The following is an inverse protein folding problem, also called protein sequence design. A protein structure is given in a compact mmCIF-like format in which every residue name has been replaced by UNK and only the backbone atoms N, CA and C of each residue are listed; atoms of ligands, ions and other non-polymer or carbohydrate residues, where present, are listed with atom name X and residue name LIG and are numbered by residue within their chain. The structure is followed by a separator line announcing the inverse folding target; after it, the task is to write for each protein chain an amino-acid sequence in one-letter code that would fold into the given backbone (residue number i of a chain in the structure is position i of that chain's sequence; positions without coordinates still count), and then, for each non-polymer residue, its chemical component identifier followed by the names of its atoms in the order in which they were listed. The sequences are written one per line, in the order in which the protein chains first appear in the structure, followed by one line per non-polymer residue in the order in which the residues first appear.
data_IF_058418634132
#
_entry.id   IF_058418634132
#
_cell.length_a   1.000
_cell.length_b   1.000
_cell.length_c   1.000
_cell.angle_alpha   90.00
_cell.angle_beta   90.00
_cell.angle_gamma   90.00
#
_symmetry.space_group_name_H-M   'P 1'
#
loop_
_entity.id
_entity.type
_entity.pdbx_description
1 polymer ?
#
# COMPACT_ATOMS: atom_id res chain seq x y z
N UNK A 1 19.09 18.64 -35.09
CA UNK A 1 18.25 16.95 -34.43
C UNK A 1 17.22 17.77 -34.06
N UNK A 2 16.12 17.13 -34.85
CA UNK A 2 15.08 17.23 -34.35
C UNK A 2 14.29 16.82 -33.41
N UNK A 3 13.80 17.85 -32.44
CA UNK A 3 12.88 16.87 -31.30
C UNK A 3 11.48 17.11 -32.02
N UNK A 4 11.06 15.35 -32.35
CA UNK A 4 9.56 15.63 -32.01
C UNK A 4 9.44 16.50 -31.23
N UNK A 5 8.75 17.44 -31.47
CA UNK A 5 7.69 18.00 -30.07
C UNK A 5 6.10 17.08 -30.53
N UNK A 6 6.09 15.90 -29.20
CA UNK A 6 4.88 15.12 -29.66
C UNK A 6 4.28 16.09 -28.53
N UNK A 7 3.19 16.59 -29.10
CA UNK A 7 2.37 17.41 -28.52
C UNK A 7 1.52 16.33 -27.72
N UNK A 8 1.92 16.19 -26.46
CA UNK A 8 1.43 15.49 -25.81
C UNK A 8 -0.05 16.21 -24.92
N UNK A 9 -1.21 16.65 -25.37
CA UNK A 9 -2.12 16.86 -24.62
C UNK A 9 -2.73 15.91 -23.45
N UNK A 10 -2.02 16.69 -22.35
CA UNK A 10 -2.02 16.09 -20.84
C UNK A 10 -3.73 16.61 -20.47
N UNK A 11 -4.67 15.96 -21.10
CA UNK A 11 -5.62 15.67 -20.35
C UNK A 11 -5.53 14.93 -19.12
N UNK A 12 -4.88 15.90 -18.23
CA UNK A 12 -5.22 15.13 -16.56
C UNK A 12 -6.82 14.74 -16.37
N UNK A 13 -7.25 13.69 -16.64
CA UNK A 13 -8.61 13.20 -16.24
C UNK A 13 -7.72 12.48 -14.77
N UNK A 14 -7.80 13.14 -13.21
CA UNK A 14 -7.70 12.28 -12.04
C UNK A 14 -8.48 11.06 -12.12
N UNK A 15 -8.20 10.21 -12.81
CA UNK A 15 -8.07 8.61 -12.45
C UNK A 15 -9.11 7.56 -11.20
N UNK A 16 -9.26 8.80 -10.69
CA UNK A 16 -10.20 8.26 -9.51
C UNK A 16 -11.91 8.62 -9.66
N UNK A 17 -12.04 9.21 -10.51
CA UNK A 17 -13.50 9.28 -11.24
C UNK A 17 -13.83 8.26 -11.97
N UNK A 18 -13.00 7.47 -13.02
CA UNK A 18 -13.23 6.46 -13.90
C UNK A 18 -14.22 5.37 -13.53
N UNK A 19 -14.81 5.04 -12.00
CA UNK A 19 -15.67 3.89 -12.03
C UNK A 19 -17.10 4.24 -12.12
N UNK A 20 -17.67 5.21 -12.47
CA UNK A 20 -19.30 6.18 -12.54
C UNK A 20 -19.69 5.72 -13.89
N UNK A 21 -18.74 5.34 -14.62
CA UNK A 21 -19.40 4.92 -16.00
C UNK A 21 -19.77 3.40 -16.32
N UNK A 22 -19.93 2.58 -15.51
CA UNK A 22 -20.15 1.30 -15.57
C UNK A 22 -21.39 1.74 -14.51
N UNK A 23 -22.54 2.05 -14.11
CA UNK A 23 -23.50 1.89 -13.95
C UNK A 23 -24.50 1.13 -14.39
N UNK A 24 -24.36 -0.19 -13.47
CA UNK A 24 -24.98 -1.40 -13.76
C UNK A 24 -26.44 -1.12 -13.70
N UNK A 25 -27.77 -1.44 -14.57
CA UNK A 25 -28.88 -1.44 -14.91
C UNK A 25 -29.61 -1.84 -13.60
N UNK A 26 -30.31 -0.89 -12.43
CA UNK A 26 -30.71 -1.16 -11.27
C UNK A 26 -31.35 -2.59 -11.73
N UNK A 27 -32.25 -2.33 -12.87
CA UNK A 27 -33.22 -3.52 -12.89
C UNK A 27 -32.77 -4.96 -13.27
N UNK A 28 -31.74 -5.17 -13.96
CA UNK A 28 -30.86 -6.09 -14.01
C UNK A 28 -30.29 -6.26 -12.96
N UNK A 29 -29.81 -5.90 -12.38
CA UNK A 29 -29.10 -6.44 -11.01
C UNK A 29 -30.34 -6.62 -9.91
N UNK A 30 -31.31 -6.28 -9.81
CA UNK A 30 -32.45 -6.81 -9.20
C UNK A 30 -32.56 -8.35 -9.96
N UNK A 31 -33.09 -8.28 -10.90
CA UNK A 31 -33.49 -9.69 -11.46
C UNK A 31 -32.84 -10.66 -11.58
N UNK A 32 -30.97 -10.15 -11.78
CA UNK A 32 -30.20 -11.66 -11.45
C UNK A 32 -29.14 -11.77 -10.02
N UNK A 33 -29.91 -10.52 -9.19
CA UNK A 33 -29.90 -11.39 -7.70
C UNK A 33 -31.19 -12.20 -7.52
N UNK A 34 -32.24 -11.99 -8.05
CA UNK A 34 -33.26 -12.61 -7.44
C UNK A 34 -33.51 -14.03 -7.80
N UNK A 35 -32.53 -13.68 -8.98
CA UNK A 35 -32.29 -15.11 -9.58
C UNK A 35 -31.25 -16.03 -9.00
N UNK A 36 -30.40 -15.53 -8.29
CA UNK A 36 -29.49 -15.81 -7.40
C UNK A 36 -29.93 -16.45 -5.95
N UNK A 37 -30.73 -15.48 -6.03
CA UNK A 37 -31.56 -15.52 -4.19
C UNK A 37 -32.31 -17.05 -4.26
N UNK A 38 -32.98 -17.29 -5.10
CA UNK A 38 -34.46 -18.33 -5.52
C UNK A 38 -33.46 -19.36 -5.90
N UNK A 39 -32.37 -19.61 -6.31
CA UNK A 39 -31.63 -20.84 -6.79
C UNK A 39 -30.92 -20.98 -5.08
N UNK A 40 -29.99 -19.93 -4.62
CA UNK A 40 -29.68 -20.28 -3.19
C UNK A 40 -30.76 -21.30 -2.09
N UNK A 41 -31.82 -20.66 -2.11
CA UNK A 41 -33.22 -20.90 -1.73
C UNK A 41 -33.58 -22.40 -1.30
N UNK A 42 -33.73 -22.93 -2.69
CA UNK A 42 -33.93 -24.02 -3.33
C UNK A 42 -32.86 -25.20 -2.96
N UNK A 43 -31.46 -24.53 -3.57
CA UNK A 43 -29.91 -25.31 -3.18
C UNK A 43 -29.99 -25.68 -1.34
N UNK A 44 -30.42 -24.63 -0.69
CA UNK A 44 -30.25 -24.86 0.91
C UNK A 44 -31.24 -26.02 0.97
N UNK A 45 -32.56 -25.50 0.67
CA UNK A 45 -33.92 -26.34 1.05
C UNK A 45 -33.54 -27.71 1.29
N UNK A 46 -32.72 -28.50 -0.44
CA UNK A 46 -32.00 -29.42 -0.92
C UNK A 46 -31.36 -30.24 -0.05
N UNK A 47 -29.95 -29.65 0.12
CA UNK A 47 -28.97 -29.21 0.95
C UNK A 47 -29.45 -30.28 2.79
N UNK A 48 -30.65 -29.31 2.56
CA UNK A 48 -31.17 -29.64 4.11
C UNK A 48 -32.27 -30.85 4.10
N UNK A 49 -32.43 -31.14 3.15
CA UNK A 49 -33.56 -32.26 3.12
C UNK A 49 -33.06 -33.44 2.81
N UNK A 50 -31.64 -33.61 1.71
CA UNK A 50 -31.24 -34.88 1.66
C UNK A 50 -30.03 -34.92 1.83
N UNK A 51 -29.36 -34.01 2.61
CA UNK A 51 -27.69 -33.86 2.40
C UNK A 51 -27.18 -33.84 1.69
N UNK A 52 -25.65 -33.00 2.09
CA UNK A 52 -25.07 -32.49 0.37
C UNK A 52 -24.37 -33.42 -0.82
N UNK A 53 -24.06 -34.85 0.48
CA UNK A 53 -23.06 -35.60 -0.83
C UNK A 53 -24.27 -36.23 -1.59
N UNK A 54 -25.62 -35.51 -1.43
CA UNK A 54 -26.61 -36.36 -2.02
C UNK A 54 -26.72 -36.29 -3.88
N UNK A 55 -26.65 -36.85 -5.01
CA UNK A 55 -26.40 -36.42 -6.02
C UNK A 55 -27.46 -34.94 -6.83
N UNK A 56 -28.66 -35.41 -6.34
CA UNK A 56 -29.95 -33.92 -6.41
C UNK A 56 -29.15 -32.63 -5.83
N UNK A 57 -28.58 -32.86 -4.61
CA UNK A 57 -28.10 -31.50 -3.92
C UNK A 57 -26.70 -30.71 -4.64
N UNK A 58 -26.13 -32.32 -5.18
CA UNK A 58 -24.95 -31.56 -6.11
C UNK A 58 -25.34 -31.30 -7.72
N UNK A 59 -26.54 -31.44 -7.88
CA UNK A 59 -26.37 -30.96 -9.55
C UNK A 59 -27.46 -29.30 -9.49
N UNK A 60 -28.06 -29.14 -8.03
CA UNK A 60 -28.11 -27.72 -7.46
C UNK A 60 -27.12 -26.81 -7.04
N UNK A 61 -26.57 -27.69 -6.14
CA UNK A 61 -25.03 -26.73 -6.18
C UNK A 61 -24.41 -26.24 -7.13
N UNK A 62 -24.53 -27.37 -8.29
CA UNK A 62 -23.88 -26.68 -9.93
C UNK A 62 -24.74 -25.74 -10.59
N UNK A 63 -25.73 -25.64 -10.61
CA UNK A 63 -26.45 -25.26 -10.79
C UNK A 63 -26.35 -23.18 -10.51
N UNK A 64 -26.04 -23.56 -8.93
CA UNK A 64 -26.01 -22.14 -7.93
C UNK A 64 -24.89 -21.76 -8.41
N UNK A 65 -23.81 -22.51 -8.94
CA UNK A 65 -22.54 -22.47 -9.14
C UNK A 65 -22.32 -21.94 -10.54
N UNK A 66 -23.08 -21.98 -11.65
CA UNK A 66 -23.25 -21.67 -13.27
C UNK A 66 -23.91 -20.18 -12.78
N UNK A 67 -25.10 -19.80 -12.43
CA UNK A 67 -25.53 -18.76 -11.92
C UNK A 67 -24.67 -17.63 -11.54
N UNK A 68 -23.77 -18.24 -10.26
CA UNK A 68 -22.70 -17.18 -9.34
C UNK A 68 -21.88 -16.94 -10.41
N UNK A 69 -21.15 -17.49 -11.50
CA UNK A 69 -19.78 -17.69 -11.98
C UNK A 69 -20.41 -15.99 -13.19
N UNK A 70 -21.57 -16.01 -13.62
CA UNK A 70 -22.56 -14.82 -14.19
C UNK A 70 -22.05 -13.58 -13.56
N UNK A 71 -21.96 -13.65 -12.03
CA UNK A 71 -21.33 -12.02 -11.78
C UNK A 71 -20.15 -11.62 -11.55
N UNK A 72 -19.41 -10.71 -12.04
CA UNK A 72 -18.29 -10.48 -12.18
C UNK A 72 -18.13 -9.41 -10.57
N UNK A 73 -17.35 -10.20 -9.72
CA UNK A 73 -17.27 -9.12 -8.59
C UNK A 73 -16.58 -8.34 -8.50
N UNK A 74 -16.10 -7.14 -8.14
CA UNK A 74 -15.80 -6.19 -7.70
C UNK A 74 -13.80 -6.81 -7.10
N UNK A 75 -12.73 -6.64 -7.38
CA UNK A 75 -11.54 -6.94 -7.25
C UNK A 75 -11.47 -6.86 -5.48
N UNK A 76 -11.96 -5.92 -4.54
CA UNK A 76 -12.35 -6.01 -2.71
C UNK A 76 -12.97 -6.76 -2.40
N UNK A 77 -14.22 -7.27 -3.43
CA UNK A 77 -15.30 -8.51 -2.79
C UNK A 77 -14.74 -9.67 -2.93
N UNK A 78 -13.76 -9.93 -3.99
CA UNK A 78 -13.21 -10.50 -4.28
C UNK A 78 -12.02 -11.46 -3.14
N UNK A 79 -11.06 -10.54 -3.06
CA UNK A 79 -10.04 -10.44 -2.21
C UNK A 79 -10.86 -10.68 -0.15
N UNK A 80 -12.01 -10.20 -0.45
CA UNK A 80 -12.79 -10.41 1.41
C UNK A 80 -12.76 -11.69 1.25
N UNK A 81 -13.74 -12.52 0.16
CA UNK A 81 -13.65 -14.17 -0.05
C UNK A 81 -12.59 -14.75 0.29
N UNK A 82 -11.87 -14.63 -0.81
CA UNK A 82 -10.24 -14.98 -0.73
C UNK A 82 -9.80 -15.17 1.00
N UNK A 83 -9.73 -14.07 1.39
CA UNK A 83 -9.09 -13.95 2.80
C UNK A 83 -10.36 -14.52 3.75
N UNK A 84 -11.69 -13.94 3.47
CA UNK A 84 -12.55 -15.19 4.44
C UNK A 84 -12.38 -16.22 4.50
N UNK A 85 -12.01 -17.24 3.19
CA UNK A 85 -12.07 -18.63 2.72
C UNK A 85 -10.25 -19.33 3.44
N UNK A 86 -9.41 -18.78 3.39
CA UNK A 86 -7.97 -18.58 4.29
C UNK A 86 -8.36 -18.47 5.46
N UNK A 87 -8.88 -17.76 5.72
CA UNK A 87 -9.12 -17.23 7.29
C UNK A 87 -9.51 -18.79 8.30
N UNK A 88 -11.05 -18.81 7.10
CA UNK A 88 -11.57 -20.35 8.06
C UNK A 88 -10.28 -21.46 7.91
N UNK A 89 -9.52 -21.56 6.94
CA UNK A 89 -8.24 -22.95 7.13
C UNK A 89 -7.26 -22.73 7.61
N UNK A 90 -7.26 -21.64 8.24
CA UNK A 90 -6.27 -21.33 9.59
C UNK A 90 -6.63 -21.59 10.68
N UNK A 91 -8.15 -21.25 10.78
CA UNK A 91 -8.81 -21.78 12.08
C UNK A 91 -8.55 -23.56 12.07
N UNK A 92 -9.09 -24.02 11.36
CA UNK A 92 -8.87 -25.61 10.86
C UNK A 92 -7.51 -26.30 11.11
N UNK A 93 -6.63 -25.84 10.32
CA UNK A 93 -5.14 -25.98 10.58
C UNK A 93 -4.87 -25.92 12.13
N UNK A 94 -5.14 -24.73 13.14
CA UNK A 94 -4.99 -24.49 14.03
C UNK A 94 -4.99 -25.81 14.90
N UNK A 95 -6.63 -25.98 14.85
CA UNK A 95 -7.12 -26.93 15.71
C UNK A 95 -6.53 -28.68 15.10
N UNK A 96 -6.82 -28.86 13.92
CA UNK A 96 -5.31 -29.90 14.01
C UNK A 96 -4.14 -29.90 14.18
N UNK A 97 -3.62 -29.17 14.59
CA UNK A 97 -2.20 -28.97 15.17
C UNK A 97 -2.13 -28.96 16.65
N UNK A 98 -3.10 -28.56 17.19
CA UNK A 98 -3.38 -28.81 18.69
C UNK A 98 -3.88 -30.02 19.12
N UNK A 99 -4.69 -30.65 18.16
CA UNK A 99 -5.29 -32.24 18.56
C UNK A 99 -3.74 -33.09 17.82
N UNK A 100 -3.23 -32.69 17.06
CA UNK A 100 -1.79 -33.37 16.73
C UNK A 100 -0.99 -33.33 17.69
N UNK A 101 -0.38 -32.26 18.16
CA UNK A 101 0.34 -31.83 19.68
C UNK A 101 -0.19 -32.67 20.43
N UNK A 102 -1.46 -32.82 21.14
CA UNK A 102 -1.83 -33.28 22.26
C UNK A 102 -1.84 -35.00 21.94
N UNK A 103 -1.96 -35.08 20.83
CA UNK A 103 -1.75 -37.05 20.45
C UNK A 103 -0.57 -37.20 20.44
N UNK A 104 0.47 -36.79 19.63
CA UNK A 104 1.78 -36.73 19.44
C UNK A 104 2.89 -36.69 20.61
N UNK A 105 2.29 -35.60 20.81
CA UNK A 105 3.97 -35.39 21.53
C UNK A 105 3.64 -35.35 23.24
N UNK A 106 2.49 -35.22 23.47
CA UNK A 106 1.99 -35.44 25.00
C UNK A 106 1.82 -36.89 25.30
N UNK A 107 0.84 -37.50 24.04
CA UNK A 107 0.63 -38.81 24.89
C UNK A 107 2.08 -39.89 23.84
N UNK A 108 2.80 -39.29 23.27
CA UNK A 108 3.87 -39.79 22.16
C UNK A 108 3.18 -41.12 21.49
N UNK A 109 1.88 -40.88 21.01
CA UNK A 109 1.34 -41.81 19.47
C UNK A 109 2.01 -41.33 18.60
N UNK A 110 2.59 -42.58 17.49
CA UNK A 110 3.17 -42.68 16.45
C UNK A 110 1.97 -42.05 15.22
N UNK A 111 2.75 -40.88 14.59
CA UNK A 111 2.42 -39.77 14.04
C UNK A 111 1.43 -40.68 12.78
N UNK A 112 2.43 -41.92 11.92
CA UNK A 112 1.85 -42.19 11.26
C UNK A 112 -0.25 -43.15 11.25
N UNK A 113 0.14 -43.49 13.34
CA UNK A 113 -1.18 -44.13 13.35
C UNK A 113 -2.19 -43.11 13.63
N UNK A 114 -1.79 -41.70 14.03
CA UNK A 114 -2.57 -40.53 13.92
C UNK A 114 -3.02 -40.21 12.75
N UNK A 115 -2.04 -39.78 12.13
CA UNK A 115 -2.74 -39.52 10.33
C UNK A 115 -3.28 -40.99 9.96
N UNK A 116 -3.60 -41.92 9.79
CA UNK A 116 -4.59 -43.14 9.74
C UNK A 116 -6.00 -42.86 10.40
N UNK A 117 -5.64 -42.75 11.68
CA UNK A 117 -7.15 -42.23 12.40
C UNK A 117 -7.75 -40.96 12.09
N UNK A 118 -7.22 -40.28 12.23
CA UNK A 118 -7.38 -38.40 11.95
C UNK A 118 -8.11 -38.69 10.24
N UNK A 119 -7.72 -38.46 9.79
CA UNK A 119 -7.65 -38.17 8.44
C UNK A 119 -9.54 -38.90 7.88
N UNK A 120 -9.93 -38.19 7.21
CA UNK A 120 -11.38 -38.63 7.14
C UNK A 120 -12.45 -38.43 8.15
N UNK A 121 -11.58 -38.41 9.62
CA UNK A 121 -12.77 -38.20 10.46
C UNK A 121 -12.26 -37.64 11.17
N UNK A 122 -12.06 -36.13 10.77
CA UNK A 122 -11.47 -34.90 11.55
C UNK A 122 -12.52 -34.43 12.60
N UNK A 123 -13.71 -34.67 12.48
CA UNK A 123 -14.96 -33.94 13.31
C UNK A 123 -15.80 -35.16 13.95
N UNK A 124 -15.41 -36.35 13.76
CA UNK A 124 -15.92 -37.18 14.72
C UNK A 124 -15.13 -38.29 15.77
N UNK A 125 -15.58 -38.14 16.75
CA UNK A 125 -15.10 -39.06 18.11
C UNK A 125 -14.65 -40.30 17.40
N UNK A 126 -15.20 -40.79 16.62
CA UNK A 126 -14.84 -42.50 16.32
C UNK A 126 -13.75 -42.96 16.20
N UNK A 127 -12.73 -41.99 15.49
CA UNK A 127 -11.33 -42.52 15.76
C UNK A 127 -10.28 -42.18 16.74
N UNK A 128 -10.99 -40.99 17.83
CA UNK A 128 -10.38 -40.97 19.11
C UNK A 128 -10.75 -42.41 19.92
N UNK A 129 -12.03 -42.68 20.17
CA UNK A 129 -12.38 -44.09 20.80
C UNK A 129 -11.72 -45.13 20.00
N UNK A 130 -11.25 -45.20 18.90
CA UNK A 130 -10.64 -46.20 18.04
C UNK A 130 -9.17 -46.36 18.81
N UNK A 131 -8.35 -45.31 18.83
CA UNK A 131 -7.66 -45.30 19.14
C UNK A 131 -6.89 -45.77 20.73
N UNK A 132 -7.94 -45.38 21.70
CA UNK A 132 -7.83 -45.61 22.97
C UNK A 132 -8.39 -47.21 22.99
N UNK A 133 -9.11 -47.41 22.16
CA UNK A 133 -9.69 -48.92 21.73
C UNK A 133 -8.18 -50.21 21.45
N UNK A 134 -7.32 -49.38 21.35
CA UNK A 134 -5.87 -50.10 20.74
C UNK A 134 -5.48 -50.80 21.80
N UNK A 135 -5.51 -50.25 23.24
CA UNK A 135 -4.48 -50.93 24.12
C UNK A 135 -3.35 -51.12 23.97
N UNK A 136 -2.85 -49.88 23.47
CA UNK A 136 -1.05 -49.26 23.61
C UNK A 136 -0.65 -48.65 24.52
N UNK A 137 0.45 -48.34 25.27
CA UNK A 137 1.21 -47.79 26.24
C UNK A 137 1.38 -46.38 25.67
N UNK A 138 0.76 -45.46 24.90
CA UNK A 138 -0.19 -44.37 24.33
C UNK A 138 -1.50 -43.92 25.05
N UNK A 139 -2.01 -45.26 24.86
CA UNK A 139 -3.56 -45.07 24.90
C UNK A 139 -4.08 -45.07 26.66
N UNK A 140 -3.19 -45.14 27.32
CA UNK A 140 -3.74 -43.85 29.14
C UNK A 140 -3.76 -43.31 28.69
N UNK A 141 -2.19 -42.56 28.30
CA UNK A 141 -2.70 -41.65 28.43
C UNK A 141 -3.34 -40.68 27.61
N UNK A 142 -3.73 -40.75 26.60
CA UNK A 142 -4.77 -40.58 26.15
C UNK A 142 -6.10 -39.84 26.59
N UNK A 143 -6.35 -41.06 27.85
CA UNK A 143 -7.68 -40.27 28.91
C UNK A 143 -7.08 -39.06 29.59
N UNK A 144 -5.82 -38.73 29.70
CA UNK A 144 -5.75 -37.29 30.47
C UNK A 144 -5.51 -36.26 29.57
N UNK A 145 -5.82 -36.40 27.83
CA UNK A 145 -5.66 -35.41 27.59
C UNK A 145 -6.87 -35.23 26.80
N UNK A 146 -8.51 -36.22 26.99
CA UNK A 146 -9.34 -36.47 26.37
C UNK A 146 -10.21 -35.06 26.36
N UNK A 147 -10.62 -34.43 27.26
CA UNK A 147 -11.09 -32.99 27.36
C UNK A 147 -10.28 -31.65 26.48
N UNK A 148 -9.10 -31.22 26.18
CA UNK A 148 -8.58 -31.02 25.13
C UNK A 148 -8.75 -31.44 23.91
N UNK A 149 -9.11 -32.46 23.71
CA UNK A 149 -9.19 -33.11 21.99
C UNK A 149 -11.02 -33.18 21.54
N UNK A 150 -11.57 -33.30 22.96
CA UNK A 150 -12.91 -33.03 22.36
C UNK A 150 -13.38 -31.73 22.31
N UNK A 151 -12.96 -30.71 23.35
CA UNK A 151 -12.95 -28.79 22.63
C UNK A 151 -12.09 -28.69 21.72
N UNK A 152 -11.38 -29.51 20.69
CA UNK A 152 -10.88 -29.41 19.28
C UNK A 152 -11.78 -29.66 18.62
N UNK A 153 -12.15 -30.96 19.01
CA UNK A 153 -13.35 -31.78 17.65
C UNK A 153 -14.77 -30.67 17.77
N UNK A 154 -14.93 -30.38 18.70
CA UNK A 154 -16.27 -29.17 18.99
C UNK A 154 -15.75 -28.13 17.94
N UNK A 155 -15.03 -27.48 18.10
CA UNK A 155 -14.33 -26.19 17.01
C UNK A 155 -14.18 -26.58 16.27
N UNK A 156 -13.95 -27.59 15.37
CA UNK A 156 -13.92 -28.19 14.24
C UNK A 156 -15.14 -28.44 13.39
N UNK A 157 -16.00 -29.41 14.32
CA UNK A 157 -17.76 -29.76 14.09
C UNK A 157 -18.57 -27.81 13.96
N UNK A 158 -17.90 -26.80 15.46
CA UNK A 158 -18.65 -25.68 14.69
C UNK A 158 -18.27 -25.07 13.26
N UNK A 159 -16.94 -24.92 13.00
CA UNK A 159 -16.90 -24.62 11.63
C UNK A 159 -17.21 -25.32 10.42
N UNK A 160 -17.35 -26.46 10.42
CA UNK A 160 -18.27 -27.39 9.61
C UNK A 160 -19.79 -26.56 9.84
N UNK A 161 -20.77 -26.68 10.61
CA UNK A 161 -21.83 -25.95 11.24
C UNK A 161 -22.11 -24.51 10.35
N UNK A 162 -20.84 -23.83 10.39
CA UNK A 162 -20.77 -22.47 10.46
C UNK A 162 -20.62 -22.34 8.44
N UNK A 163 -20.01 -23.37 7.87
CA UNK A 163 -19.44 -23.44 6.85
C UNK A 163 -20.40 -24.10 5.54
N UNK A 164 -21.18 -25.48 6.47
CA UNK A 164 -21.81 -25.97 5.58
C UNK A 164 -21.48 -26.90 4.87
N UNK A 165 -19.89 -27.18 4.90
CA UNK A 165 -18.93 -27.70 4.39
C UNK A 165 -18.43 -28.92 5.11
N UNK A 166 -17.98 -30.14 4.73
CA UNK A 166 -17.06 -30.84 5.81
C UNK A 166 -15.55 -30.24 5.25
N UNK A 167 -14.93 -30.82 6.55
CA UNK A 167 -13.16 -30.70 6.39
C UNK A 167 -12.55 -30.82 5.42
N UNK A 168 -12.65 -31.75 5.00
CA UNK A 168 -11.85 -32.47 3.46
C UNK A 168 -12.86 -31.11 2.15
N UNK A 169 -13.44 -30.99 2.54
CA UNK A 169 -14.08 -30.21 1.43
C UNK A 169 -13.36 -28.76 1.24
N UNK A 170 -13.14 -28.03 2.76
CA UNK A 170 -12.64 -26.81 3.25
C UNK A 170 -11.39 -26.83 2.65
N UNK A 171 -10.55 -28.04 2.99
CA UNK A 171 -9.07 -28.10 2.26
C UNK A 171 -9.08 -28.43 0.67
N UNK A 172 -9.83 -29.39 0.13
CA UNK A 172 -9.85 -28.99 -1.47
C UNK A 172 -9.96 -28.00 -2.14
N UNK A 173 -11.34 -27.19 -1.63
CA UNK A 173 -11.31 -26.13 -2.58
C UNK A 173 -10.21 -24.56 -1.96
N UNK A 174 -9.51 -25.08 -1.03
CA UNK A 174 -8.53 -24.19 -0.65
C UNK A 174 -6.95 -24.24 -1.70
N UNK A 175 -6.86 -25.68 -1.47
CA UNK A 175 -6.03 -26.44 -2.39
C UNK A 175 -6.12 -25.79 -4.24
N UNK A 176 -7.15 -25.79 -4.50
CA UNK A 176 -7.46 -25.19 -5.97
C UNK A 176 -7.77 -23.77 -5.96
N UNK A 177 -7.96 -22.97 -4.66
CA UNK A 177 -7.71 -21.62 -5.14
C UNK A 177 -6.66 -21.25 -4.93
N UNK A 178 -4.97 -22.42 -3.79
CA UNK A 178 -3.95 -21.90 -3.80
C UNK A 178 -3.31 -22.18 -5.43
N UNK A 179 -3.46 -23.40 -5.99
CA UNK A 179 -3.75 -23.61 -7.66
C UNK A 179 -3.62 -22.71 -8.39
N UNK A 180 -4.79 -22.08 -8.51
CA UNK A 180 -5.12 -20.88 -9.08
C UNK A 180 -4.43 -19.95 -9.08
N UNK A 181 -4.16 -19.19 -8.14
CA UNK A 181 -3.51 -18.16 -7.30
C UNK A 181 -2.03 -17.84 -8.17
N UNK A 182 -1.70 -19.25 -7.74
CA UNK A 182 -0.04 -19.69 -8.42
C UNK A 182 0.08 -19.58 -9.53
N UNK A 183 -0.80 -19.83 -10.51
CA UNK A 183 -0.58 -20.38 -11.82
C UNK A 183 -1.02 -18.31 -12.19
N UNK A 184 -2.02 -17.64 -11.56
CA UNK A 184 -2.05 -16.08 -12.03
C UNK A 184 -1.14 -15.69 -11.28
N UNK A 185 -0.67 -15.90 -10.63
CA UNK A 185 1.15 -14.58 -10.11
C UNK A 185 2.18 -14.93 -11.15
N UNK A 186 2.17 -16.77 -11.48
CA UNK A 186 3.31 -16.93 -12.63
C UNK A 186 2.86 -16.08 -13.97
N UNK A 187 1.97 -16.25 -14.59
CA UNK A 187 1.27 -15.76 -15.73
C UNK A 187 1.66 -13.82 -15.39
N UNK A 188 1.64 -13.36 -14.42
CA UNK A 188 1.72 -11.88 -14.12
C UNK A 188 3.22 -11.94 -14.26
N UNK A 189 4.23 -12.83 -13.43
CA UNK A 189 5.82 -12.59 -13.54
C UNK A 189 6.03 -12.52 -15.23
N UNK A 190 5.32 -13.61 -15.52
CA UNK A 190 6.29 -14.14 -17.12
C UNK A 190 5.67 -12.89 -18.09
N UNK A 191 4.28 -12.10 -18.13
CA UNK A 191 4.23 -10.98 -18.50
C UNK A 191 4.86 -9.36 -18.40
N UNK A 192 5.17 -9.45 -17.19
CA UNK A 192 6.03 -8.44 -16.33
C UNK A 192 7.01 -8.42 -17.55
N UNK A 193 8.02 -9.96 -17.08
CA UNK A 193 10.00 -10.19 -17.33
C UNK A 193 9.19 -10.05 -19.08
N UNK A 194 8.76 -9.98 -19.70
CA UNK A 194 8.46 -10.18 -21.04
C UNK A 194 8.44 -8.88 -21.59
N UNK A 195 8.04 -7.40 -20.71
CA UNK A 195 7.66 -6.37 -20.81
C UNK A 195 9.18 -5.39 -20.44
N UNK A 196 9.98 -5.75 -19.85
CA UNK A 196 10.85 -5.07 -18.80
C UNK A 196 11.79 -4.09 -20.01
N UNK A 197 11.95 -3.94 -21.37
CA UNK A 197 12.80 -3.47 -22.37
C UNK A 197 11.57 -2.90 -22.46
N UNK A 198 10.50 -2.48 -22.48
CA UNK A 198 9.55 -1.53 -23.17
C UNK A 198 9.66 -0.38 -21.76
N UNK A 199 9.87 -0.67 -20.53
CA UNK A 199 10.15 0.33 -19.77
C UNK A 199 11.17 1.18 -19.65
N UNK A 200 12.45 0.56 -20.04
CA UNK A 200 13.61 0.82 -20.49
C UNK A 200 13.77 2.13 -21.16
N UNK A 201 12.97 1.53 -22.58
CA UNK A 201 12.81 2.14 -23.83
C UNK A 201 12.23 3.91 -23.54
N UNK A 202 11.20 3.47 -22.72
CA UNK A 202 10.46 4.58 -22.10
C UNK A 202 11.49 5.79 -21.14
N UNK A 203 11.94 5.01 -20.01
CA UNK A 203 12.54 5.69 -19.17
C UNK A 203 13.94 6.16 -20.13
N UNK A 204 14.59 6.05 -20.83
CA UNK A 204 15.40 6.37 -21.43
C UNK A 204 15.27 7.97 -22.40
N UNK A 205 13.67 8.34 -22.47
CA UNK A 205 13.53 9.73 -22.41
C UNK A 205 13.42 10.99 -21.54
N UNK A 206 13.20 10.20 -20.17
CA UNK A 206 13.37 10.80 -18.77
C UNK A 206 14.39 10.89 -18.22
N UNK A 207 15.52 10.63 -18.90
CA UNK A 207 17.24 10.96 -18.41
C UNK A 207 17.49 12.35 -18.27
N UNK A 208 18.46 12.65 -17.27
CA UNK A 208 18.62 14.10 -16.99
C UNK A 208 17.33 15.47 -16.34
N UNK A 209 16.65 13.94 -15.73
CA UNK A 209 15.39 15.29 -15.14
C UNK A 209 15.16 15.28 -13.84
N UNK A 210 16.40 14.76 -12.74
CA UNK A 210 17.18 14.94 -11.46
C UNK A 210 16.50 13.72 -10.40
N UNK A 211 16.32 12.48 -11.59
CA UNK A 211 16.59 11.13 -10.98
C UNK A 211 17.20 10.32 -12.10
N UNK A 212 18.26 9.32 -11.06
CA UNK A 212 19.63 8.61 -11.49
C UNK A 212 18.61 7.66 -13.04
N UNK A 213 18.91 6.77 -13.79
CA UNK A 213 18.25 6.52 -14.77
C UNK A 213 17.90 4.85 -14.24
N UNK A 214 18.37 4.16 -13.10
CA UNK A 214 18.04 3.02 -12.47
C UNK A 214 16.66 3.18 -11.64
N UNK A 215 16.74 4.29 -11.31
CA UNK A 215 15.64 4.69 -10.34
C UNK A 215 14.28 4.76 -11.47
N UNK A 216 14.79 5.50 -12.19
CA UNK A 216 13.40 5.84 -13.24
C UNK A 216 13.12 4.36 -13.80
N UNK A 217 13.98 3.44 -13.76
CA UNK A 217 13.60 2.45 -14.83
C UNK A 217 12.83 1.76 -13.61
N UNK A 218 13.03 1.61 -12.30
CA UNK A 218 12.53 0.77 -10.87
C UNK A 218 10.90 1.73 -11.25
N UNK A 219 10.52 3.08 -11.16
CA UNK A 219 9.69 3.33 -11.07
C UNK A 219 9.04 3.18 -12.00
N UNK A 220 8.85 3.02 -13.48
CA UNK A 220 8.59 2.29 -14.57
C UNK A 220 8.11 0.93 -14.25
N UNK A 221 9.08 0.46 -13.88
CA UNK A 221 8.39 -1.02 -13.24
C UNK A 221 7.17 -1.33 -12.30
N UNK A 222 7.45 -0.14 -11.38
CA UNK A 222 6.50 -0.33 -10.39
C UNK A 222 4.86 -0.19 -11.22
N UNK A 223 4.94 1.07 -12.33
CA UNK A 223 4.35 1.29 -13.29
C UNK A 223 3.63 0.24 -14.21
N UNK A 224 4.12 -0.24 -14.62
CA UNK A 224 3.96 -1.91 -15.36
C UNK A 224 3.59 -2.89 -14.74
N UNK A 225 3.81 -2.93 -13.35
CA UNK A 225 3.47 -4.39 -12.80
C UNK A 225 1.72 -3.41 -12.11
N UNK A 226 1.40 -2.43 -11.83
CA UNK A 226 -0.19 -1.96 -11.79
C UNK A 226 -0.82 -1.95 -13.22
N UNK A 227 0.41 -1.87 -14.30
CA UNK A 227 -0.34 -1.98 -15.86
C UNK A 227 -1.25 -3.72 -15.58
N UNK A 228 -0.17 -4.44 -15.13
CA UNK A 228 -0.13 -5.81 -15.87
C UNK A 228 -1.71 -6.23 -14.53
N UNK A 229 -1.88 -5.86 -13.71
CA UNK A 229 -2.52 -5.79 -12.58
C UNK A 229 -4.31 -5.22 -13.12
N UNK A 230 -4.60 -4.17 -13.64
CA UNK A 230 -5.62 -3.77 -14.31
C UNK A 230 -5.69 -4.01 -15.70
N UNK A 231 -5.20 -4.44 -16.56
CA UNK A 231 -5.36 -4.70 -17.73
C UNK A 231 -6.10 -5.58 -17.58
N UNK A 232 -7.41 -5.49 -19.09
CA UNK A 232 -8.52 -6.25 -19.48
C UNK A 232 -8.36 -6.04 -20.93
N UNK A 233 -7.50 -7.96 -21.34
CA UNK A 233 -7.62 -8.21 -22.26
C UNK A 233 -8.69 -8.49 -23.82
N UNK A 234 -9.49 -8.14 -22.81
CA UNK A 234 -11.17 -8.73 -23.40
C UNK A 234 -11.74 -7.27 -24.31
N UNK A 235 -10.52 -6.07 -23.64
CA UNK A 235 -11.33 -4.86 -24.13
C UNK A 235 -10.32 -4.74 -25.81
N UNK A 236 -9.70 -5.45 -26.30
CA UNK A 236 -9.17 -5.85 -27.24
C UNK A 236 -7.76 -4.67 -27.91
N UNK A 237 -7.43 -4.14 -26.35
CA UNK A 237 -6.09 -2.92 -27.33
C UNK A 237 -4.72 -4.08 -26.93
N UNK A 238 -4.12 -3.34 -27.33
CA UNK A 238 -2.38 -3.96 -27.54
C UNK A 238 -2.40 -3.45 -25.98
N UNK A 239 -1.37 -5.06 -25.29
CA UNK A 239 -0.93 -4.27 -23.85
C UNK A 239 0.18 -3.16 -24.01
N UNK A 240 0.91 -3.29 -24.86
CA UNK A 240 2.04 -1.70 -24.62
C UNK A 240 1.60 -0.80 -24.98
N UNK A 241 0.12 -0.39 -25.58
CA UNK A 241 -0.15 1.21 -25.85
C UNK A 241 -0.97 1.32 -24.04
N UNK A 242 -1.79 0.78 -23.52
CA UNK A 242 -2.34 0.67 -21.96
C UNK A 242 -0.97 1.16 -20.64
N UNK A 243 -0.09 -0.13 -21.17
CA UNK A 243 1.01 0.03 -19.93
C UNK A 243 2.07 0.89 -20.55
N UNK A 244 2.31 1.86 -21.64
CA UNK A 244 2.57 2.72 -21.49
C UNK A 244 2.11 4.00 -20.92
N UNK A 245 1.18 4.08 -20.88
CA UNK A 245 0.72 5.33 -19.80
C UNK A 245 0.47 5.33 -18.49
N UNK A 246 0.55 3.91 -17.87
CA UNK A 246 1.12 3.75 -16.79
C UNK A 246 2.47 3.53 -16.04
N UNK A 247 3.07 3.00 -17.16
CA UNK A 247 4.62 3.20 -17.00
C UNK A 247 5.18 5.02 -17.49
N UNK A 248 4.34 5.67 -18.12
CA UNK A 248 4.48 7.07 -18.38
C UNK A 248 4.64 7.67 -16.34
N UNK A 249 3.03 7.55 -16.70
CA UNK A 249 2.62 8.05 -15.04
C UNK A 249 3.59 7.70 -14.01
N UNK A 250 3.84 6.87 -13.78
CA UNK A 250 4.80 6.60 -12.56
C UNK A 250 5.96 7.06 -12.68
N UNK A 251 6.72 7.21 -13.67
CA UNK A 251 8.12 7.88 -14.18
C UNK A 251 8.02 9.20 -13.83
N UNK A 252 6.48 10.01 -13.96
CA UNK A 252 6.64 11.63 -14.31
C UNK A 252 5.86 11.87 -12.87
N UNK A 253 5.22 11.14 -12.37
CA UNK A 253 5.02 11.16 -10.89
C UNK A 253 6.39 11.41 -10.11
N UNK A 254 7.03 10.41 -10.08
CA UNK A 254 8.13 10.05 -9.07
C UNK A 254 9.57 10.89 -9.69
N UNK A 255 9.13 12.00 -10.21
CA UNK A 255 10.34 13.12 -10.83
C UNK A 255 9.66 13.85 -9.79
N UNK A 256 8.42 14.34 -10.48
CA UNK A 256 8.16 15.39 -9.42
C UNK A 256 7.97 15.20 -7.90
N UNK A 257 7.91 14.16 -7.34
CA UNK A 257 8.45 13.98 -5.91
C UNK A 257 9.58 14.01 -5.31
N UNK A 258 10.09 13.57 -6.09
CA UNK A 258 12.06 13.05 -5.85
C UNK A 258 12.96 13.81 -6.16
N UNK A 259 13.03 14.33 -7.59
CA UNK A 259 13.91 15.25 -8.17
C UNK A 259 14.53 16.18 -7.84
N UNK A 260 13.86 16.69 -6.42
CA UNK A 260 14.33 18.26 -6.09
C UNK A 260 14.45 17.90 -4.28
N UNK A 261 16.11 18.28 -4.20
CA UNK A 261 16.75 18.36 -3.22
C UNK A 261 15.58 19.09 -2.07
N UNK A 262 14.65 19.89 -2.36
CA UNK A 262 13.68 20.35 -1.36
C UNK A 262 12.48 20.24 -2.22
N UNK A 263 11.42 18.85 -1.55
CA UNK A 263 10.21 18.43 -2.41
C UNK A 263 9.00 19.64 -1.88
N UNK A 264 8.80 19.84 -3.63
CA UNK A 264 7.91 20.46 -3.63
C UNK A 264 6.50 19.87 -4.23
N UNK A 265 4.86 20.28 -3.67
CA UNK A 265 3.92 19.12 -4.20
C UNK A 265 3.32 19.54 -5.94
N UNK A 266 2.99 18.08 -5.73
CA UNK A 266 2.56 17.52 -7.87
C UNK A 266 2.06 19.03 -8.24
N UNK A 267 0.97 19.61 -7.82
CA UNK A 267 0.35 20.68 -8.21
C UNK A 267 0.60 21.67 -8.88
N UNK A 268 2.04 22.17 -7.60
CA UNK A 268 3.00 22.83 -7.98
C UNK A 268 3.86 23.04 -9.02
N UNK A 269 4.60 22.28 -9.27
CA UNK A 269 5.52 21.06 -10.14
C UNK A 269 4.58 21.33 -11.84
N UNK A 270 3.35 21.20 -11.39
CA UNK A 270 2.50 21.28 -12.79
C UNK A 270 2.36 22.94 -13.27
N UNK A 271 2.15 23.81 -12.50
CA UNK A 271 2.15 25.17 -12.52
C UNK A 271 3.22 25.50 -12.88
N UNK A 272 4.73 25.14 -12.30
CA UNK A 272 5.62 25.51 -12.65
C UNK A 272 5.51 25.20 -14.29
N UNK A 273 5.72 23.36 -14.80
CA UNK A 273 5.44 23.20 -15.91
C UNK A 273 4.91 24.15 -17.22
N UNK A 274 3.45 24.78 -16.55
CA UNK A 274 2.50 24.87 -17.14
C UNK A 274 3.10 26.49 -17.34
N UNK A 275 4.25 27.32 -16.20
CA UNK A 275 4.33 28.46 -16.43
C UNK A 275 5.49 28.44 -17.47
N UNK A 276 6.62 27.89 -17.54
CA UNK A 276 7.62 27.43 -18.21
C UNK A 276 7.24 27.58 -19.64
N UNK A 277 6.15 26.65 -19.73
CA UNK A 277 5.72 26.11 -21.19
C UNK A 277 5.43 27.66 -22.07
N UNK A 278 4.34 28.13 -21.14
CA UNK A 278 3.99 29.73 -22.14
C UNK A 278 4.79 30.32 -21.55
N UNK A 279 5.80 30.46 -21.18
CA UNK A 279 7.23 31.58 -20.54
C UNK A 279 8.13 31.11 -22.09
N UNK A 280 8.12 30.22 -22.69
CA UNK A 280 8.62 30.34 -23.61
C UNK A 280 8.24 30.51 -25.18
N UNK A 281 6.83 29.86 -25.05
CA UNK A 281 5.97 30.21 -26.04
C UNK A 281 5.80 31.99 -26.46
N UNK A 282 5.83 32.42 -25.19
CA UNK A 282 5.76 34.41 -25.24
C UNK A 282 6.96 34.60 -25.28
N UNK A 283 8.12 33.88 -25.13
CA UNK A 283 9.70 34.56 -26.10
C UNK A 283 9.42 34.58 -27.21
N UNK A 284 9.15 33.04 -28.00
CA UNK A 284 8.97 33.26 -29.39
C UNK A 284 8.35 33.96 -30.15
N UNK A 285 7.01 34.14 -29.38
CA UNK A 285 6.13 35.22 -30.27
C UNK A 285 6.34 36.97 -29.55
N UNK A 286 7.39 37.24 -28.67
CA UNK A 286 7.17 38.77 -28.34
C UNK A 286 9.13 38.91 -28.95
N UNK A 287 9.73 37.88 -29.03
CA UNK A 287 11.32 37.96 -29.13
C UNK A 287 11.76 38.59 -27.42
N UNK A 288 11.49 38.52 -26.64
CA UNK A 288 12.16 38.85 -24.66
C UNK A 288 11.48 38.19 -24.13
N UNK A 289 11.92 38.05 -22.95
CA UNK A 289 11.48 37.35 -21.88
C UNK A 289 10.32 38.00 -21.18
N UNK A 290 8.93 37.19 -21.07
CA UNK A 290 7.84 37.91 -20.76
C UNK A 290 7.96 38.42 -18.98
N UNK A 291 7.19 39.60 -18.87
CA UNK A 291 6.95 40.00 -17.63
C UNK A 291 6.27 39.03 -16.78
N UNK A 292 6.27 39.70 -15.18
CA UNK A 292 5.38 38.47 -14.14
C UNK A 292 3.86 38.74 -14.56
N UNK A 293 3.71 40.41 -14.93
CA UNK A 293 2.44 40.61 -15.10
C UNK A 293 1.85 40.35 -16.54
N UNK A 294 2.84 40.01 -17.86
CA UNK A 294 2.17 39.66 -19.04
C UNK A 294 1.95 38.05 -18.61
N UNK A 295 2.81 37.20 -18.13
CA UNK A 295 2.49 36.03 -17.33
C UNK A 295 1.02 35.56 -16.53
N UNK A 296 1.02 36.60 -15.74
CA UNK A 296 -0.33 36.66 -15.08
C UNK A 296 -1.99 36.67 -15.87
N UNK A 297 -1.75 37.39 -16.97
CA UNK A 297 -2.84 37.64 -18.08
C UNK A 297 -3.04 36.53 -18.47
N UNK A 298 -1.91 35.73 -19.34
CA UNK A 298 -2.04 34.64 -19.71
C UNK A 298 -2.20 33.59 -19.18
N UNK A 299 -1.89 33.12 -18.07
CA UNK A 299 -2.31 32.08 -16.97
C UNK A 299 -3.80 32.38 -16.32
N UNK A 300 -4.00 33.26 -16.57
CA UNK A 300 -5.28 33.65 -15.71
C UNK A 300 -5.26 33.90 -14.36
N UNK A 301 -3.95 34.19 -13.58
CA UNK A 301 -3.67 33.87 -12.21
C UNK A 301 -2.97 35.63 -11.59
N UNK A 302 -3.77 35.11 -10.41
CA UNK A 302 -2.98 36.88 -9.47
C UNK A 302 -1.72 37.03 -9.89
N UNK A 303 -0.43 38.66 -9.85
CA UNK A 303 1.22 37.97 -10.13
C UNK A 303 1.52 38.06 -8.99
N UNK A 304 0.79 38.50 -8.10
CA UNK A 304 1.35 37.62 -6.49
C UNK A 304 1.75 36.27 -6.55
N UNK A 305 1.38 35.74 -7.37
CA UNK A 305 1.12 34.39 -7.37
C UNK A 305 2.32 33.70 -8.46
N UNK A 306 2.43 34.16 -9.06
CA UNK A 306 3.38 34.20 -10.37
C UNK A 306 4.91 34.34 -9.16
N UNK A 307 4.82 35.28 -9.01
CA UNK A 307 5.91 35.90 -8.38
C UNK A 307 7.02 34.86 -6.89
N UNK A 308 5.65 34.65 -6.45
CA UNK A 308 6.10 33.48 -5.54
C UNK A 308 6.38 31.83 -6.67
N UNK A 309 5.55 31.61 -7.27
CA UNK A 309 5.90 30.33 -8.30
C UNK A 309 7.14 30.82 -8.87
N UNK A 310 7.73 31.93 -9.18
CA UNK A 310 8.67 31.96 -9.77
C UNK A 310 9.91 31.81 -8.97
N UNK A 311 9.94 32.46 -7.39
CA UNK A 311 10.34 32.14 -6.19
C UNK A 311 10.62 30.55 -6.26
N UNK A 312 9.67 29.46 -5.70
CA UNK A 312 10.19 28.31 -5.53
C UNK A 312 10.46 27.55 -6.91
N UNK A 313 10.14 28.54 -8.06
CA UNK A 313 11.17 27.58 -8.92
C UNK A 313 12.16 27.06 -8.89
N UNK A 314 13.17 28.30 -8.47
CA UNK A 314 14.33 27.97 -8.43
C UNK A 314 15.27 26.97 -7.34
N UNK A 315 16.25 26.25 -8.11
CA UNK A 315 16.59 25.09 -7.60
C UNK A 315 17.88 25.75 -6.55
N UNK A 316 18.29 25.00 -5.06
CA UNK A 316 19.36 25.39 -4.30
C UNK A 316 20.81 25.23 -5.15
N UNK A 317 21.72 26.25 -4.97
CA UNK A 317 22.92 26.26 -5.23
C UNK A 317 23.76 25.24 -4.40
N UNK A 318 25.08 24.01 -5.17
CA UNK A 318 25.71 23.66 -4.18
C UNK A 318 27.00 24.53 -3.39
N UNK A 319 26.96 24.64 -1.41
CA UNK A 319 27.99 25.01 -1.44
C UNK A 319 29.42 24.86 -1.81
N UNK A 320 29.80 23.41 -2.29
CA UNK A 320 30.93 23.22 -2.74
C UNK A 320 30.87 23.60 -4.41
N UNK A 321 30.29 24.72 -4.81
CA UNK A 321 30.28 25.58 -6.49
C UNK A 321 31.61 25.76 -6.23
N UNK A 322 32.79 25.62 -7.06
CA UNK A 322 33.97 26.37 -7.32
C UNK A 322 33.73 27.52 -7.93
N UNK A 323 34.40 28.94 -7.19
CA UNK A 323 34.21 30.49 -7.25
C UNK A 323 35.86 30.65 -8.05
N UNK A 324 36.12 31.30 -9.33
CA UNK A 324 37.22 31.40 -9.65
C UNK A 324 37.40 30.57 -10.53
N UNK A 325 39.01 31.15 -11.13
CA UNK A 325 39.60 30.29 -11.79
C UNK A 325 40.92 28.64 -11.03
N UNK A 326 40.93 29.03 -9.66
CA UNK A 326 41.15 28.84 -8.35
C UNK A 326 40.65 27.82 -7.97
N UNK A 327 40.92 26.29 -8.06
CA UNK A 327 39.84 25.05 -7.31
C UNK A 327 39.84 25.07 -5.80
N UNK A 328 40.53 26.03 -5.31
CA UNK A 328 40.47 25.99 -3.42
C UNK A 328 39.65 26.95 -2.87
N UNK A 329 38.73 28.06 -4.02
CA UNK A 329 38.16 28.71 -3.15
C UNK A 329 36.06 28.30 -3.34
N UNK A 330 35.55 27.86 -2.73
CA UNK A 330 33.50 27.42 -3.05
C UNK A 330 33.01 28.52 -2.12
N UNK A 331 31.89 27.73 -2.97
CA UNK A 331 30.83 29.51 -2.60
C UNK A 331 30.40 29.18 -0.71
N UNK A 332 30.97 28.06 -0.01
CA UNK A 332 30.88 28.03 1.35
C UNK A 332 31.53 28.83 2.29
N UNK A 333 33.22 29.08 1.75
CA UNK A 333 33.51 29.88 2.26
C UNK A 333 33.30 31.35 2.50
N UNK A 334 32.44 31.87 1.46
CA UNK A 334 31.68 32.87 1.36
C UNK A 334 30.74 33.40 1.92
N UNK A 335 29.77 32.44 2.94
CA UNK A 335 28.79 32.46 3.54
C UNK A 335 29.29 32.39 5.35
N UNK A 336 28.57 33.85 5.40
CA UNK A 336 29.19 34.21 7.23
C UNK A 336 28.09 33.19 7.94
N UNK A 337 28.50 33.22 9.19
CA UNK A 337 27.70 32.31 10.22
C UNK A 337 27.54 33.64 10.60
N UNK A 338 25.41 33.82 10.77
CA UNK A 338 25.21 34.51 11.05
C UNK A 338 24.90 34.18 12.87
N UNK A 339 24.64 32.77 13.03
CA UNK A 339 24.33 32.38 14.50
C UNK A 339 25.48 32.73 15.18
N UNK A 340 26.50 32.87 15.35
CA UNK A 340 27.33 33.27 16.15
C UNK A 340 27.22 34.83 17.04
N UNK A 341 27.29 34.73 18.27
CA UNK A 341 26.91 36.11 18.54
C UNK A 341 28.25 36.88 18.47
N UNK A 342 28.33 38.59 18.40
CA UNK A 342 29.92 38.68 18.01
C UNK A 342 30.38 38.93 19.19
N UNK A 343 31.53 39.25 19.08
CA UNK A 343 32.07 39.54 20.91
C UNK A 343 32.24 40.30 21.15
N UNK A 344 31.83 41.36 21.12
CA UNK A 344 31.01 42.47 21.34
C UNK A 344 29.61 42.63 22.21
N UNK A 345 28.70 42.03 21.79
CA UNK A 345 27.59 41.85 21.78
C UNK A 345 27.80 40.52 23.07
N UNK A 346 28.66 39.55 22.90
CA UNK A 346 28.75 38.38 24.11
C UNK A 346 29.58 39.10 25.45
N UNK A 347 30.43 39.80 25.39
CA UNK A 347 30.87 40.74 26.45
C UNK A 347 30.03 41.35 26.95
N UNK A 348 28.75 42.56 25.85
CA UNK A 348 28.13 42.90 26.93
C UNK A 348 26.96 42.72 27.38
N UNK A 349 26.26 41.07 26.99
CA UNK A 349 25.49 40.40 27.95
C UNK A 349 25.82 39.89 28.43
N UNK A 350 27.24 39.33 28.71
CA UNK A 350 28.07 38.96 29.96
C UNK A 350 28.36 40.34 30.79
N UNK A 351 28.65 41.23 30.78
CA UNK A 351 28.65 42.37 32.09
C UNK A 351 26.73 43.03 32.01
N UNK A 352 25.89 43.10 31.45
CA UNK A 352 24.41 42.92 31.80
C UNK A 352 24.05 42.16 32.87
N UNK A 353 24.57 40.39 32.60
CA UNK A 353 24.36 39.40 33.61
C UNK A 353 25.03 39.89 34.66
N UNK A 354 26.54 39.79 34.79
CA UNK A 354 27.06 40.61 36.20
C UNK A 354 26.67 41.69 37.15
N UNK A 355 26.22 42.75 36.42
CA UNK A 355 25.51 43.82 37.23
C UNK A 355 24.10 43.28 36.77
N UNK A 356 22.96 42.57 36.38
CA UNK A 356 22.14 42.48 37.08
C UNK A 356 22.23 41.29 38.81
N UNK A 357 23.58 40.84 38.69
CA UNK A 357 23.73 39.62 39.95
C UNK A 357 24.08 40.47 40.70
N UNK A 358 24.76 41.31 40.38
CA UNK A 358 25.22 42.61 41.81
C UNK A 358 23.92 43.42 42.10
N UNK A 359 23.29 43.20 41.37
CA UNK A 359 21.91 44.65 41.65
C UNK A 359 21.14 43.26 42.67
N UNK A 360 20.85 41.88 42.34
CA UNK A 360 20.18 41.08 42.67
C UNK A 360 21.12 40.62 44.42
N UNK A 361 21.56 40.54 44.30
CA UNK A 361 22.59 40.67 45.40
C UNK A 361 22.56 41.80 46.36
N UNK A 362 22.17 43.11 46.35
CA UNK A 362 21.71 43.71 47.19
C UNK A 362 20.46 43.71 47.58
N UNK A 363 19.64 43.34 47.11
CA UNK A 363 18.24 42.48 47.97
C UNK A 363 18.05 41.55 48.85
N UNK A 364 17.10 41.52 49.43
CA UNK A 364 16.68 40.40 50.64
C UNK A 364 16.57 39.42 50.00
N UNK A 365 17.11 38.21 50.38
CA UNK A 365 17.23 36.52 49.96
C UNK A 365 15.55 36.02 49.12
N UNK A 366 14.58 36.90 49.63
CA UNK A 366 13.43 36.74 49.82
C UNK A 366 12.79 36.93 48.03
N UNK A 367 13.20 38.48 48.23
CA UNK A 367 13.11 39.49 47.13
C UNK A 367 13.71 38.73 45.89
N UNK A 368 15.12 38.70 45.94
CA UNK A 368 16.23 38.05 44.85
C UNK A 368 15.46 36.46 43.96
N UNK A 369 14.96 35.92 45.27
CA UNK A 369 14.63 34.45 44.68
C UNK A 369 13.51 34.71 43.97
N UNK A 370 12.48 35.20 44.57
CA UNK A 370 10.98 35.87 43.67
C UNK A 370 11.24 36.75 42.32
N UNK A 371 12.37 37.38 41.98
CA UNK A 371 12.52 37.76 41.07
C UNK A 371 13.29 36.89 39.98
N UNK A 372 14.12 35.98 40.52
CA UNK A 372 14.77 35.09 39.79
C UNK A 372 13.71 33.99 39.37
N UNK A 373 13.09 33.53 39.91
CA UNK A 373 11.81 32.58 39.84
C UNK A 373 10.44 33.12 38.39
N UNK A 374 10.81 34.36 38.70
CA UNK A 374 10.02 35.31 37.95
C UNK A 374 10.45 35.44 36.25
N UNK A 375 11.55 35.62 36.45
CA UNK A 375 12.65 36.43 34.87
C UNK A 375 13.45 34.67 34.70
N UNK A 376 13.19 33.59 35.60
CA UNK A 376 14.28 32.80 35.03
C UNK A 376 15.44 32.81 35.03
N UNK A 377 16.13 33.48 35.89
CA UNK A 377 17.44 34.01 35.92
C UNK A 377 18.43 32.74 36.84
N UNK A 378 18.79 32.46 36.08
CA UNK A 378 19.79 30.70 36.43
C UNK A 378 18.65 29.64 36.57
N UNK A 379 17.61 29.96 36.09
CA UNK A 379 16.84 29.24 36.21
C UNK A 379 16.02 28.42 35.04
N UNK A 380 15.96 26.88 34.15
CA UNK A 380 15.37 26.73 33.12
C UNK A 380 13.91 26.97 32.77
N UNK A 381 13.41 27.55 33.56
CA UNK A 381 11.73 27.82 33.37
C UNK A 381 11.53 28.78 34.11
N UNK A 382 11.12 30.11 33.74
CA UNK A 382 9.63 31.01 34.19
C UNK A 382 8.86 30.46 35.39
N UNK A 383 8.67 31.35 36.11
CA UNK A 383 7.49 31.18 36.90
C UNK A 383 6.06 32.18 36.72
N UNK A 384 4.70 31.99 37.24
CA UNK A 384 4.20 33.10 36.83
C UNK A 384 3.69 33.25 38.36
#
# INVERSE_FOLDING_TARGET
EELDDDEDEDEEEDDDSSDDDNSIDPELAREKFGELRTQYEITRDTIKAKGRSHAAAQEEIQKLSEVFKQFRLVPKQFDYLVNSMRGMMDRVRTQERLIMKLCVEQCKMPKKNFITLFTGNETSETWFNAAIAMNKPWSEKLHDVADDVHRGLQKLQQIEEETGLTIEQVKDINRRMSIGEAKARRAKKEMVEANLRLVISIAKKYTNRGLQFLDLIQEGNIGLMKAVDKFEYRRGYKFSTYATWWIRQAITRSIADQARTIRIPVHMIETINKLNRISRQMLQEMGREPTPEELAERMLMPEDKIRKVLKIAKEPISMETPIGDDEDSHLGDFIEDTTLELPLDSATTESLRAATHDVLAGLTAREAKVLRMRFGIDMNTDHT
#
